data_IF_469021562538
#
_entry.id   IF_469021562538
#
_cell.length_a   1.000
_cell.length_b   1.000
_cell.length_c   1.000
_cell.angle_alpha   90.00
_cell.angle_beta   90.00
_cell.angle_gamma   90.00
#
_symmetry.space_group_name_H-M   'P 1'
#
loop_
_entity.id
_entity.type
_entity.pdbx_description
1 polymer ?
#
# COMPACT_ATOMS: atom_id res chain seq x y z
N UNK A 1 13.52 -13.40 -6.55
CA UNK A 1 13.89 -12.05 -4.90
C UNK A 1 14.43 -11.08 -5.84
N UNK A 2 15.64 -11.23 -6.70
CA UNK A 2 16.62 -10.35 -7.22
C UNK A 2 15.74 -9.99 -8.58
N UNK A 3 15.25 -10.99 -9.70
CA UNK A 3 14.67 -10.51 -10.42
C UNK A 3 12.81 -11.06 -10.54
N UNK A 4 12.79 -10.47 -9.55
CA UNK A 4 11.00 -10.52 -9.19
C UNK A 4 10.35 -11.96 -9.30
N UNK A 5 11.17 -13.12 -9.42
CA UNK A 5 10.24 -14.43 -9.55
C UNK A 5 9.82 -15.02 -8.46
N UNK A 6 9.95 -14.41 -7.50
CA UNK A 6 9.91 -14.64 -6.15
C UNK A 6 9.01 -13.61 -4.64
N UNK A 7 7.89 -13.74 -4.56
CA UNK A 7 7.35 -12.72 -3.46
C UNK A 7 8.05 -12.78 -2.22
N UNK A 8 8.71 -12.43 -1.60
CA UNK A 8 9.00 -11.86 -0.02
C UNK A 8 8.07 -12.70 0.72
N UNK A 9 6.75 -12.17 0.55
CA UNK A 9 5.47 -13.30 1.13
C UNK A 9 5.73 -14.54 0.83
N UNK A 10 5.80 -15.12 -0.28
CA UNK A 10 5.90 -16.61 -0.24
C UNK A 10 7.12 -17.28 0.68
N UNK A 11 8.43 -16.76 0.34
CA UNK A 11 8.81 -16.99 1.36
C UNK A 11 8.93 -16.93 2.64
N UNK A 12 8.34 -15.44 3.56
CA UNK A 12 8.01 -15.56 4.26
C UNK A 12 7.50 -16.69 4.92
N UNK A 13 6.01 -17.48 4.11
CA UNK A 13 4.97 -17.79 4.91
C UNK A 13 5.75 -19.61 4.90
N UNK A 14 6.79 -19.72 3.90
CA UNK A 14 7.61 -21.15 3.91
C UNK A 14 8.80 -20.99 5.29
N UNK A 15 9.13 -20.22 5.71
CA UNK A 15 10.01 -20.04 6.89
C UNK A 15 9.41 -20.02 7.94
N UNK A 16 7.86 -19.43 8.21
CA UNK A 16 7.20 -19.51 9.26
C UNK A 16 6.79 -20.56 9.50
N UNK A 17 5.54 -21.80 8.17
CA UNK A 17 5.78 -22.89 8.26
C UNK A 17 7.03 -23.78 8.88
N UNK A 18 8.25 -23.85 8.62
CA UNK A 18 9.19 -24.45 8.65
C UNK A 18 9.95 -24.13 10.33
N UNK A 19 8.98 -23.42 10.97
CA UNK A 19 9.30 -22.63 12.90
C UNK A 19 10.71 -22.51 12.42
N UNK A 20 11.66 -21.22 11.58
CA UNK A 20 12.91 -20.83 11.25
C UNK A 20 12.40 -19.20 12.00
N UNK A 21 11.64 -18.81 11.54
CA UNK A 21 11.70 -17.64 12.56
C UNK A 21 12.14 -16.94 14.12
N UNK A 22 12.48 -18.08 14.72
CA UNK A 22 12.93 -18.31 15.70
C UNK A 22 14.66 -18.06 15.84
N UNK A 23 15.19 -17.35 14.79
CA UNK A 23 16.21 -17.36 14.71
C UNK A 23 16.87 -16.29 14.26
N UNK A 24 17.60 -15.19 15.06
CA UNK A 24 17.88 -14.02 14.59
C UNK A 24 18.23 -13.84 13.27
N UNK A 25 19.11 -14.68 12.41
CA UNK A 25 19.46 -14.12 11.33
C UNK A 25 18.57 -14.48 10.29
N UNK A 26 17.86 -15.74 10.40
CA UNK A 26 16.38 -15.73 9.28
C UNK A 26 15.80 -14.41 9.44
N UNK A 27 15.20 -13.81 10.80
CA UNK A 27 14.50 -12.69 11.24
C UNK A 27 15.46 -11.17 9.85
N UNK A 28 16.46 -11.36 9.97
CA UNK A 28 17.49 -10.22 9.37
C UNK A 28 17.20 -10.54 7.74
N UNK A 29 17.61 -11.40 7.66
CA UNK A 29 17.33 -11.95 6.21
C UNK A 29 15.84 -12.21 5.70
N UNK A 30 14.55 -11.99 6.37
CA UNK A 30 13.38 -11.94 5.91
C UNK A 30 13.25 -9.72 6.25
N UNK A 31 13.72 -9.70 6.94
CA UNK A 31 13.55 -7.82 6.96
C UNK A 31 14.04 -7.24 5.49
N UNK A 32 15.17 -7.74 5.24
CA UNK A 32 15.81 -7.55 4.38
C UNK A 32 15.34 -7.74 2.53
N UNK A 33 14.53 -8.96 2.65
CA UNK A 33 13.64 -9.58 1.76
C UNK A 33 12.26 -8.69 1.66
N UNK A 34 11.94 -8.47 2.81
CA UNK A 34 10.44 -7.33 2.66
C UNK A 34 10.74 -5.95 2.13
N UNK A 35 12.06 -5.52 2.50
CA UNK A 35 12.25 -4.28 2.10
C UNK A 35 12.52 -4.19 0.61
N UNK A 36 13.68 -5.12 0.00
CA UNK A 36 13.66 -5.51 -1.14
C UNK A 36 11.96 -4.85 -2.32
N UNK A 37 11.38 -6.55 -1.36
CA UNK A 37 10.21 -6.25 -1.94
C UNK A 37 8.92 -4.84 -2.28
N UNK A 38 9.12 -4.57 -1.03
CA UNK A 38 8.45 -3.22 -1.00
C UNK A 38 9.25 -2.38 -2.21
N UNK A 39 10.91 -1.74 -2.38
CA UNK A 39 11.46 -1.02 -2.82
C UNK A 39 10.61 -1.47 -4.67
N UNK A 40 10.86 -2.69 -5.12
CA UNK A 40 10.34 -2.90 -6.59
C UNK A 40 9.04 -2.99 -6.38
N UNK A 41 8.07 -2.98 -5.76
CA UNK A 41 6.39 -2.99 -6.06
C UNK A 41 6.22 -1.44 -5.78
N UNK A 42 6.89 -0.22 -4.94
CA UNK A 42 6.93 1.01 -5.48
C UNK A 42 7.54 1.60 -6.62
N UNK A 43 8.59 0.87 -7.33
CA UNK A 43 9.18 1.31 -8.34
C UNK A 43 8.44 0.75 -9.39
N UNK A 44 7.51 -0.06 -9.39
CA UNK A 44 6.44 -0.82 -10.31
C UNK A 44 5.27 0.21 -10.61
N UNK A 45 4.62 0.49 -8.89
CA UNK A 45 4.07 2.03 -8.87
C UNK A 45 4.17 3.26 -9.48
N UNK A 46 5.49 3.12 -9.64
CA UNK A 46 5.63 4.70 -10.00
C UNK A 46 5.77 4.45 -12.02
N UNK A 47 6.13 3.28 -11.95
CA UNK A 47 6.31 3.32 -13.90
C UNK A 47 4.77 2.77 -14.05
N UNK A 48 3.98 2.17 -13.27
CA UNK A 48 2.80 2.25 -13.26
C UNK A 48 1.62 3.72 -13.65
N UNK A 49 2.06 4.63 -12.89
CA UNK A 49 1.72 6.02 -13.04
C UNK A 49 2.27 6.74 -14.61
N UNK A 50 3.43 6.45 -14.45
CA UNK A 50 3.97 7.04 -15.67
C UNK A 50 3.39 6.40 -17.08
N UNK A 51 4.06 5.18 -17.14
CA UNK A 51 3.40 4.66 -18.42
C UNK A 51 1.68 4.55 -18.86
N UNK A 52 1.02 5.02 -17.74
CA UNK A 52 -0.48 4.88 -18.33
C UNK A 52 -1.10 6.47 -18.00
N UNK A 53 -0.35 7.35 -18.33
CA UNK A 53 -1.04 8.45 -18.14
C UNK A 53 -1.70 8.41 -16.82
N UNK A 54 -1.37 8.45 -15.66
CA UNK A 54 -1.99 8.34 -14.95
C UNK A 54 -2.14 10.06 -14.24
N UNK A 55 -2.75 10.76 -13.60
CA UNK A 55 -2.24 12.54 -13.20
C UNK A 55 -1.19 11.93 -11.93
N UNK A 56 -0.07 13.21 -11.91
CA UNK A 56 0.76 12.69 -10.87
C UNK A 56 0.64 13.02 -9.33
N UNK A 57 0.92 11.95 -8.91
CA UNK A 57 0.11 11.94 -7.80
C UNK A 57 0.94 12.42 -6.21
N UNK A 58 0.92 13.50 -5.27
CA UNK A 58 2.32 13.08 -3.89
C UNK A 58 2.57 11.63 -3.63
N UNK A 59 3.64 11.67 -3.87
CA UNK A 59 4.16 10.37 -3.12
C UNK A 59 4.21 9.89 -2.05
N UNK A 60 4.23 8.97 -1.04
CA UNK A 60 4.49 8.22 -0.20
C UNK A 60 4.57 9.37 1.31
N UNK A 61 3.26 10.11 1.68
CA UNK A 61 2.80 11.16 2.56
C UNK A 61 2.52 10.58 3.44
N UNK A 62 2.29 11.60 4.39
CA UNK A 62 1.56 11.02 5.80
C UNK A 62 0.28 12.14 5.95
N UNK A 63 -0.85 11.37 6.16
CA UNK A 63 -2.17 12.27 6.03
C UNK A 63 -2.62 12.52 7.23
N UNK A 64 -2.77 13.72 7.62
CA UNK A 64 -3.16 14.47 9.00
C UNK A 64 -4.62 15.30 9.05
N UNK A 65 -5.48 15.55 10.21
CA UNK A 65 -6.44 16.80 10.39
C UNK A 65 -5.52 17.30 10.91
N UNK A 66 -5.72 18.64 10.30
CA UNK A 66 -5.38 20.17 10.70
C UNK A 66 -5.33 20.48 12.45
N UNK A 67 -4.76 20.11 12.99
CA UNK A 67 -4.33 20.71 14.51
C UNK A 67 -4.74 18.98 15.27
N UNK A 68 -5.26 18.22 14.38
CA UNK A 68 -5.59 16.70 14.73
C UNK A 68 -4.66 15.28 14.84
N UNK A 69 -5.47 14.69 14.94
CA UNK A 69 -4.72 12.98 14.77
C UNK A 69 -4.17 12.48 13.35
N UNK A 70 -2.98 11.39 13.34
CA UNK A 70 -2.33 11.44 12.12
C UNK A 70 -3.43 10.37 11.36
N UNK A 71 -3.32 10.38 10.42
CA UNK A 71 -4.56 9.37 9.73
C UNK A 71 -3.91 8.30 8.90
N UNK A 72 -2.40 8.02 9.31
CA UNK A 72 -1.55 7.75 8.36
C UNK A 72 -0.93 7.85 7.32
N UNK A 73 0.28 6.74 6.83
CA UNK A 73 1.06 6.95 5.74
C UNK A 73 0.43 6.40 4.19
N UNK A 74 0.74 7.00 2.98
CA UNK A 74 0.03 6.59 1.71
C UNK A 74 1.07 6.42 1.04
N UNK A 75 1.19 5.73 -0.15
CA UNK A 75 2.14 5.26 -1.56
C UNK A 75 2.09 6.16 -1.94
N UNK A 76 0.25 7.01 -2.61
CA UNK A 76 0.44 7.77 -3.30
C UNK A 76 -0.61 8.55 -2.89
N UNK A 77 -1.32 9.79 -3.20
CA UNK A 77 -2.22 10.52 -3.09
C UNK A 77 -2.59 11.68 -4.00
N UNK A 78 -3.68 11.80 -4.44
CA UNK A 78 -4.65 12.69 -5.85
C UNK A 78 -4.95 13.70 -4.98
N UNK A 79 -4.82 14.84 -4.29
CA UNK A 79 -5.22 15.65 -3.76
C UNK A 79 -6.51 16.24 -4.18
N UNK A 80 -6.33 16.49 -5.81
CA UNK A 80 -7.67 17.24 -6.63
C UNK A 80 -8.44 16.28 -5.79
N UNK A 81 -7.98 14.81 -6.28
CA UNK A 81 -9.33 14.02 -6.39
C UNK A 81 -9.83 13.09 -5.16
N UNK A 82 -9.09 13.29 -4.14
CA UNK A 82 -9.74 12.98 -2.71
C UNK A 82 -9.18 11.26 -2.61
N UNK A 83 -8.21 10.69 -3.80
CA UNK A 83 -7.98 9.49 -3.82
C UNK A 83 -6.86 9.02 -3.40
N UNK A 84 -6.52 8.50 -2.18
CA UNK A 84 -5.27 7.66 -1.26
C UNK A 84 -4.66 6.37 -2.54
N UNK A 85 -3.95 5.86 -2.33
CA UNK A 85 -3.19 4.77 -2.52
C UNK A 85 -2.24 4.05 -1.31
N UNK A 86 -2.25 2.58 -1.80
CA UNK A 86 -1.79 1.99 -0.34
C UNK A 86 -0.85 0.48 -0.80
N UNK A 87 0.19 0.51 -1.16
CA UNK A 87 0.90 -0.96 -1.42
C UNK A 87 0.35 -2.11 -0.15
N UNK A 88 -0.16 -2.62 0.11
CA UNK A 88 -0.64 -3.77 0.33
C UNK A 88 0.61 -5.01 0.25
N UNK A 89 1.88 -4.62 0.84
CA UNK A 89 3.06 -5.51 0.87
C UNK A 89 3.26 -6.28 1.60
N UNK A 90 2.11 -6.75 2.50
CA UNK A 90 1.83 -7.70 3.70
C UNK A 90 1.82 -9.07 2.48
N UNK A 91 2.78 -10.31 3.72
CA UNK A 91 1.97 -11.50 3.22
C UNK A 91 0.50 -12.06 3.90
N UNK A 92 -0.12 -12.56 4.01
CA UNK A 92 -1.10 -13.15 4.98
C UNK A 92 -0.15 -14.28 5.69
N UNK A 93 -0.23 -13.78 6.49
CA UNK A 93 1.20 -14.85 7.73
C UNK A 93 -0.25 -15.59 8.75
N UNK A 94 -0.69 -16.73 8.48
CA UNK A 94 -1.41 -17.28 9.19
C UNK A 94 -0.55 -17.96 10.60
N UNK A 95 -0.96 -17.02 12.10
CA UNK A 95 -0.44 -17.76 13.04
C UNK A 95 0.36 -16.85 13.71
N UNK A 96 0.23 -15.42 13.22
CA UNK A 96 1.40 -15.00 14.05
C UNK A 96 0.82 -13.82 14.96
N UNK A 97 0.90 -13.93 16.31
CA UNK A 97 0.02 -13.57 17.12
C UNK A 97 -0.08 -11.55 17.10
N UNK A 98 -0.73 -10.85 16.44
CA UNK A 98 -0.81 -9.78 16.02
C UNK A 98 -1.45 -9.54 14.64
N UNK A 99 -1.51 -10.30 13.69
CA UNK A 99 -2.11 -10.53 12.37
C UNK A 99 -3.56 -10.01 12.07
N UNK A 100 -4.14 -10.39 13.18
CA UNK A 100 -5.89 -10.25 13.44
C UNK A 100 -5.66 -8.34 13.84
N UNK A 101 -4.78 -8.56 14.35
CA UNK A 101 -4.69 -7.07 14.96
C UNK A 101 -4.41 -6.08 13.81
N UNK A 102 -3.53 -6.47 13.06
CA UNK A 102 -3.00 -5.55 11.81
C UNK A 102 -3.78 -5.17 10.89
N UNK A 103 -4.79 -6.39 10.26
CA UNK A 103 -5.94 -6.67 9.69
C UNK A 103 -6.99 -5.50 9.89
N UNK A 104 -7.60 -5.79 11.36
CA UNK A 104 -8.13 -4.52 12.08
C UNK A 104 -7.75 -3.42 11.71
N UNK A 105 -6.75 -2.73 12.17
CA UNK A 105 -6.55 -1.51 12.25
C UNK A 105 -6.44 -0.49 10.66
N UNK A 106 -5.91 -1.86 9.75
CA UNK A 106 -6.16 -1.34 8.39
C UNK A 106 -7.34 -1.41 7.77
N UNK A 107 -8.25 -1.96 8.12
CA UNK A 107 -9.92 -1.99 7.51
C UNK A 107 -10.40 -0.56 8.18
N UNK A 108 -10.05 -0.16 9.78
CA UNK A 108 -10.40 1.19 10.67
C UNK A 108 -9.61 1.83 9.72
N UNK A 109 -8.15 2.17 9.08
CA UNK A 109 -7.51 3.04 8.91
C UNK A 109 -8.40 3.63 7.18
N UNK A 110 -8.85 2.77 6.54
CA UNK A 110 -9.56 2.71 5.44
C UNK A 110 -10.74 3.38 5.63
N UNK A 111 -11.42 2.69 6.81
CA UNK A 111 -12.89 3.07 6.99
C UNK A 111 -12.82 4.72 7.40
N UNK A 112 -11.90 5.17 8.14
CA UNK A 112 -11.78 6.26 8.43
C UNK A 112 -11.31 7.52 7.63
N UNK A 113 -10.88 7.30 6.58
CA UNK A 113 -10.27 7.89 5.34
C UNK A 113 -11.64 7.79 4.34
N UNK A 114 -12.39 6.59 4.29
CA UNK A 114 -13.47 6.74 3.43
C UNK A 114 -14.47 7.47 3.99
N UNK A 115 -14.76 7.76 4.87
CA UNK A 115 -15.39 9.05 6.50
C UNK A 115 -15.43 10.59 5.95
N UNK A 116 -14.35 10.64 5.54
CA UNK A 116 -13.42 12.21 5.03
C UNK A 116 -13.61 12.56 3.50
N UNK A 117 -13.95 11.20 2.86
CA UNK A 117 -14.36 11.25 1.64
C UNK A 117 -13.53 10.94 0.84
N UNK A 118 -12.22 10.52 1.56
CA UNK A 118 -11.33 10.23 0.78
C UNK A 118 -11.36 8.46 -0.11
N UNK A 119 -11.10 8.64 -1.32
CA UNK A 119 -11.36 7.04 -2.01
C UNK A 119 -9.62 6.33 -1.95
N UNK A 120 -9.65 5.26 -1.06
CA UNK A 120 -8.78 4.03 -0.63
C UNK A 120 -8.70 3.38 -1.48
N UNK A 121 -7.32 3.50 -2.39
CA UNK A 121 -7.41 1.99 -3.37
C UNK A 121 -6.49 1.11 -2.61
N UNK A 122 -6.54 -0.38 -2.94
CA UNK A 122 -5.31 -0.61 -2.48
C UNK A 122 -4.40 -1.72 -3.52
N UNK A 123 -3.51 -2.02 -3.65
CA UNK A 123 -2.77 -2.73 -4.88
C UNK A 123 -1.71 -3.48 -4.32
N UNK A 124 -1.92 -4.81 -4.63
CA UNK A 124 -0.89 -5.92 -3.98
C UNK A 124 0.75 -5.80 -4.98
N UNK A 125 1.93 -5.55 -4.76
CA UNK A 125 3.22 -6.35 -5.41
C UNK A 125 2.56 -6.93 -6.67
N UNK A 126 1.83 -8.21 -5.85
CA UNK A 126 1.99 -8.95 -7.30
C UNK A 126 0.54 -8.32 -8.38
N UNK A 127 0.03 -8.11 -8.13
CA UNK A 127 -1.28 -7.74 -8.95
C UNK A 127 -0.71 -6.11 -9.74
N UNK A 128 0.25 -5.47 -9.16
CA UNK A 128 1.20 -4.61 -9.24
C UNK A 128 2.33 -5.26 -10.55
N UNK A 129 2.53 -6.58 -10.63
CA UNK A 129 3.55 -6.95 -11.52
C UNK A 129 3.18 -7.91 -12.49
N UNK A 130 1.54 -8.91 -11.90
CA UNK A 130 1.14 -9.82 -12.89
C UNK A 130 0.21 -9.02 -13.79
N UNK A 131 -0.48 -7.71 -13.56
CA UNK A 131 -1.57 -7.26 -14.02
C UNK A 131 -1.17 -5.58 -14.17
N UNK A 132 -0.43 -5.26 -14.40
CA UNK A 132 -0.50 -3.72 -14.38
C UNK A 132 -1.50 -2.74 -15.36
N UNK A 133 -1.65 -3.04 -16.50
CA UNK A 133 -2.90 -2.40 -17.16
C UNK A 133 -4.27 -2.54 -16.66
N UNK A 134 -4.35 -3.71 -15.89
CA UNK A 134 -5.53 -4.22 -14.99
C UNK A 134 -5.78 -2.95 -13.99
N UNK A 135 -4.67 -2.80 -12.91
CA UNK A 135 -4.63 -1.55 -11.81
C UNK A 135 -4.20 -0.58 -12.36
N UNK A 136 -3.64 0.03 -13.44
CA UNK A 136 -3.61 1.45 -13.68
C UNK A 136 -5.21 1.87 -14.29
N UNK A 137 -6.19 1.08 -14.56
CA UNK A 137 -7.29 0.75 -14.88
C UNK A 137 -8.07 0.79 -13.64
N UNK A 138 -7.87 -0.10 -12.57
CA UNK A 138 -8.85 0.52 -11.34
C UNK A 138 -8.56 1.96 -11.07
N UNK A 139 -7.32 2.36 -11.03
CA UNK A 139 -6.11 3.82 -10.45
C UNK A 139 -7.79 4.63 -10.76
N UNK A 140 -7.82 4.72 -12.35
CA UNK A 140 -8.30 5.69 -12.98
C UNK A 140 -9.78 5.80 -12.87
N UNK A 141 -10.38 4.36 -12.90
CA UNK A 141 -11.69 4.57 -12.65
C UNK A 141 -12.25 5.34 -11.16
N UNK A 142 -11.05 4.91 -10.04
CA UNK A 142 -11.18 5.64 -8.53
C UNK A 142 -11.14 7.37 -8.69
N UNK A 143 -10.14 7.54 -9.89
CA UNK A 143 -10.01 8.64 -10.19
C UNK A 143 -11.66 9.44 -10.94
N UNK A 144 -11.91 8.85 -11.63
CA UNK A 144 -13.13 9.21 -12.42
C UNK A 144 -14.16 9.36 -11.32
N UNK A 145 -14.15 8.48 -10.73
CA UNK A 145 -15.32 8.10 -9.99
C UNK A 145 -15.60 8.80 -8.62
N UNK A 146 -14.25 9.04 -8.39
CA UNK A 146 -14.28 10.45 -6.90
C UNK A 146 -14.33 11.93 -7.54
N UNK A 147 -14.50 12.20 -8.33
CA UNK A 147 -14.09 13.82 -9.17
C UNK A 147 -16.02 13.64 -9.12
N UNK A 148 -16.63 13.03 -9.07
CA UNK A 148 -18.56 12.95 -9.24
C UNK A 148 -18.89 13.51 -7.62
N UNK A 149 -17.59 12.96 -6.94
CA UNK A 149 -18.30 13.23 -5.16
C UNK A 149 -18.34 14.50 -4.39
N UNK A 150 -18.56 14.90 -3.07
CA UNK A 150 -18.72 15.75 -2.69
C UNK A 150 -17.42 15.95 -2.26
N UNK A 151 -16.48 17.61 -1.79
CA UNK A 151 -15.24 17.51 -1.84
C UNK A 151 -14.72 16.75 -0.63
N UNK A 152 -13.54 16.09 -0.32
CA UNK A 152 -13.30 15.29 0.82
C UNK A 152 -12.96 16.88 1.93
N UNK A 153 -12.68 16.07 3.01
CA UNK A 153 -12.50 16.92 4.43
C UNK A 153 -11.03 17.72 3.91
N UNK A 154 -10.56 18.50 4.33
CA UNK A 154 -9.67 19.32 4.20
C UNK A 154 -8.46 18.60 5.08
N UNK A 155 -7.51 18.15 4.20
CA UNK A 155 -6.44 16.93 5.34
C UNK A 155 -4.96 18.11 5.16
N UNK A 156 -4.04 17.84 5.89
CA UNK A 156 -2.38 18.57 6.01
C UNK A 156 -1.86 16.67 5.03
N UNK A 157 -1.50 17.11 4.35
CA UNK A 157 -0.38 16.03 3.32
C UNK A 157 1.36 16.25 4.13
N UNK A 158 1.60 15.73 4.68
CA UNK A 158 3.27 15.81 4.79
C UNK A 158 4.59 14.50 3.80
N UNK A 159 5.52 15.24 3.79
CA UNK A 159 6.53 14.31 2.94
C UNK A 159 6.48 13.10 4.08
N UNK A 160 6.28 11.25 4.37
CA UNK A 160 7.22 10.41 4.85
C UNK A 160 8.57 10.47 4.83
#
# INVERSE_FOLDING_TARGET
VRDGHCEPAAVVRALTGARLLTRPHVVDAVDSLLAEGRSAAEDRLYRMVAEHGLPDPVWNVDLRLPGGPHLGGLDAYWPDHAVALELDTRAPLPGRPGDETLGVEYTRKREHLERLGITVVHLTPRKLRDAMDQQATVVRTALMAAADRDPAAYVVVLPR
#
